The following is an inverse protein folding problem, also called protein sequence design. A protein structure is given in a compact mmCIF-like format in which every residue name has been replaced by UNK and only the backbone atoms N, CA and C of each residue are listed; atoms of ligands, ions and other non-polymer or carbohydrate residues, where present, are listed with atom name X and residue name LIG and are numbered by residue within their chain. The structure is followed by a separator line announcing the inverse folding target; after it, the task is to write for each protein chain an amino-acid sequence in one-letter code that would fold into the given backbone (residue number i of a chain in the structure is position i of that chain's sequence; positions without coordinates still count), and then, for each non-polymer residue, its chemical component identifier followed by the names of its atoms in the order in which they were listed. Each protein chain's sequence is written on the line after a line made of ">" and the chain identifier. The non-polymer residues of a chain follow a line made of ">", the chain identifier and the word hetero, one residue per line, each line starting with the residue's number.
data_IF_262433993234
#
_entry.id   IF_262433993234
#
_cell.length_a   1.000
_cell.length_b   1.000
_cell.length_c   1.000
_cell.angle_alpha   90.00
_cell.angle_beta   90.00
_cell.angle_gamma   90.00
#
_symmetry.space_group_name_H-M   'P 1'
#
loop_
_entity.id
_entity.type
_entity.pdbx_description
1 polymer ?
#
# COMPACT_ATOMS: atom_id res chain seq x y z
N UNK A 1 -6.31 -25.52 11.02
CA UNK A 1 -6.22 -23.90 11.22
C UNK A 1 -6.67 -23.49 9.79
N UNK A 2 -7.60 -23.03 9.73
CA UNK A 2 -8.13 -22.36 8.51
C UNK A 2 -8.26 -20.52 9.24
N UNK A 3 -6.79 -20.09 9.21
CA UNK A 3 -7.04 -18.32 9.61
C UNK A 3 -7.59 -17.86 9.10
N UNK A 4 -8.91 -17.39 9.06
CA UNK A 4 -9.69 -15.94 8.51
C UNK A 4 -9.10 -14.66 8.70
N UNK A 5 -8.48 -14.52 6.86
CA UNK A 5 -7.90 -13.55 7.04
C UNK A 5 -8.58 -12.09 7.71
N UNK A 6 -8.59 -11.32 8.82
CA UNK A 6 -9.05 -10.12 9.12
C UNK A 6 -9.35 -8.58 8.66
N UNK A 7 -7.76 -8.69 7.87
CA UNK A 7 -7.68 -7.33 7.41
C UNK A 7 -6.44 -7.70 5.95
N UNK A 8 -6.70 -6.62 4.62
CA UNK A 8 -5.35 -6.67 3.67
C UNK A 8 -4.70 -5.01 4.02
N UNK A 9 -3.51 -4.92 4.18
CA UNK A 9 -2.87 -3.54 4.14
C UNK A 9 -2.70 -3.72 2.65
N UNK A 10 -2.40 -2.42 1.75
CA UNK A 10 -2.18 -2.24 0.53
C UNK A 10 -1.32 -1.10 0.45
N UNK A 11 0.11 -1.87 -0.03
CA UNK A 11 1.04 -0.79 -0.11
C UNK A 11 1.31 -0.04 -1.74
N UNK A 12 0.83 1.18 -2.24
CA UNK A 12 1.23 1.34 -3.33
C UNK A 12 2.21 2.19 -3.83
N UNK A 13 3.15 2.10 -4.62
CA UNK A 13 3.79 3.79 -5.10
C UNK A 13 2.36 4.37 -6.59
N UNK A 14 2.13 5.49 -5.96
CA UNK A 14 0.94 6.69 -6.64
C UNK A 14 1.64 7.68 -7.16
N UNK A 15 1.29 7.78 -8.56
CA UNK A 15 1.34 9.00 -9.05
C UNK A 15 1.01 10.57 -8.17
N UNK A 16 2.03 10.91 -7.99
CA UNK A 16 1.60 11.84 -6.88
C UNK A 16 0.79 13.13 -8.05
N UNK A 17 0.09 14.24 -7.58
CA UNK A 17 -0.84 15.08 -8.13
C UNK A 17 -0.09 16.25 -7.40
N UNK A 18 -0.99 17.53 -8.18
CA UNK A 18 -0.18 18.80 -8.10
C UNK A 18 -0.75 19.42 -6.53
N UNK A 19 0.44 19.85 -6.29
CA UNK A 19 0.68 20.28 -4.27
C UNK A 19 1.37 19.00 -3.72
N UNK A 20 1.28 17.96 -4.17
CA UNK A 20 1.76 16.59 -3.29
C UNK A 20 3.21 16.48 -3.58
N UNK A 21 4.04 16.25 -2.89
CA UNK A 21 5.21 16.00 -2.43
C UNK A 21 6.02 14.51 -2.62
N UNK A 22 6.81 14.09 -3.36
CA UNK A 22 7.53 13.19 -3.01
C UNK A 22 8.14 12.45 -2.13
N UNK A 23 7.23 10.97 -1.44
CA UNK A 23 7.82 10.33 -0.18
C UNK A 23 6.46 10.73 0.74
N UNK A 24 5.81 11.86 -0.05
CA UNK A 24 4.55 11.74 0.89
C UNK A 24 3.76 10.65 1.03
N UNK A 25 3.42 10.20 1.73
CA UNK A 25 2.24 8.97 2.52
C UNK A 25 0.86 9.67 2.33
N UNK A 26 0.01 8.82 1.74
CA UNK A 26 -1.45 9.00 1.61
C UNK A 26 -1.94 7.49 2.75
N UNK A 27 -3.46 7.51 3.11
CA UNK A 27 -3.94 6.60 3.30
C UNK A 27 -5.79 6.71 2.65
N UNK A 28 -6.07 5.46 2.23
CA UNK A 28 -7.68 5.18 1.74
C UNK A 28 -8.25 4.02 2.17
N UNK A 29 -9.00 3.61 1.99
CA UNK A 29 -9.79 2.05 1.92
C UNK A 29 -9.92 1.67 0.46
N UNK A 30 -9.78 0.21 0.02
CA UNK A 30 -9.83 -0.38 -0.83
C UNK A 30 -8.43 -0.44 -1.57
N UNK A 31 -8.27 -0.76 -3.10
CA UNK A 31 -7.49 -1.08 -3.75
C UNK A 31 -6.70 -0.01 -4.37
N UNK A 32 -5.66 0.33 -4.24
CA UNK A 32 -5.03 1.04 -5.55
C UNK A 32 -4.04 0.45 -5.52
N UNK A 33 -4.30 0.12 -7.33
CA UNK A 33 -3.04 -0.50 -8.39
C UNK A 33 -3.45 0.23 -9.37
N UNK A 34 -2.29 0.34 -10.24
CA UNK A 34 -2.34 1.45 -11.09
C UNK A 34 -2.52 0.30 -12.46
N UNK A 35 -3.05 0.69 -13.69
CA UNK A 35 -3.07 0.25 -14.72
C UNK A 35 -4.32 -0.08 -14.73
N UNK A 36 -4.98 -1.13 -16.13
CA UNK A 36 -6.18 -1.15 -16.88
C UNK A 36 -7.35 -1.44 -15.75
N UNK A 37 -7.30 -1.47 -14.39
CA UNK A 37 -8.27 -2.35 -13.11
C UNK A 37 -8.49 -3.51 -13.37
N UNK A 38 -8.01 -4.44 -14.41
CA UNK A 38 -8.49 -5.73 -13.93
C UNK A 38 -7.77 -6.15 -12.68
N UNK A 39 -6.96 -6.24 -12.16
CA UNK A 39 -6.41 -6.37 -11.35
C UNK A 39 -6.85 -6.16 -9.54
N UNK A 40 -6.78 -4.80 -9.55
CA UNK A 40 -7.95 -3.83 -8.95
C UNK A 40 -9.26 -4.81 -8.50
N UNK A 41 -10.16 -4.96 -9.70
CA UNK A 41 -10.94 -5.73 -9.80
C UNK A 41 -10.95 -6.81 -8.96
N UNK A 42 -9.94 -7.52 -9.38
CA UNK A 42 -9.95 -9.26 -8.70
C UNK A 42 -9.88 -8.88 -7.56
N UNK A 43 -9.40 -7.99 -7.12
CA UNK A 43 -8.90 -7.88 -5.57
C UNK A 43 -10.17 -7.76 -4.53
N UNK A 44 -10.71 -6.59 -4.92
CA UNK A 44 -11.86 -6.09 -4.37
C UNK A 44 -13.04 -7.29 -4.75
N UNK A 45 -13.08 -7.95 -5.64
CA UNK A 45 -14.17 -9.34 -5.90
C UNK A 45 -13.86 -10.09 -4.56
N UNK A 46 -12.55 -10.67 -4.51
CA UNK A 46 -11.98 -11.91 -3.59
C UNK A 46 -12.22 -11.43 -2.10
N UNK A 47 -11.62 -10.24 -2.07
CA UNK A 47 -12.07 -9.59 -0.46
C UNK A 47 -13.34 -9.19 -0.11
N UNK A 48 -13.98 -8.83 -1.23
CA UNK A 48 -15.83 -8.37 -0.90
C UNK A 48 -16.60 -10.19 -0.46
N UNK A 49 -15.60 -10.72 -1.62
CA UNK A 49 -16.20 -12.60 -1.45
C UNK A 49 -16.21 -12.75 0.46
N UNK A 50 -15.27 -12.87 0.44
CA UNK A 50 -14.93 -13.13 2.21
C UNK A 50 -14.76 -11.95 3.32
N UNK A 51 -15.72 -11.19 2.78
CA UNK A 51 -15.85 -9.72 3.80
C UNK A 51 -14.31 -9.10 4.51
N UNK A 52 -13.44 -9.54 3.98
CA UNK A 52 -12.26 -8.67 4.03
C UNK A 52 -11.72 -7.29 3.98
N UNK A 53 -12.05 -6.50 4.70
CA UNK A 53 -11.62 -4.85 4.66
C UNK A 53 -9.96 -4.77 3.98
N UNK A 54 -10.26 -3.73 3.08
CA UNK A 54 -9.39 -3.23 2.59
C UNK A 54 -8.45 -1.57 2.77
N UNK A 55 -7.25 -1.92 2.98
CA UNK A 55 -6.72 -0.71 2.99
C UNK A 55 -5.85 0.19 2.23
N UNK A 56 -5.51 0.89 1.62
CA UNK A 56 -4.58 1.35 1.24
C UNK A 56 -2.96 2.27 1.82
N UNK A 57 -2.60 1.90 1.51
CA UNK A 57 -1.22 3.12 2.52
C UNK A 57 -0.39 3.41 0.78
N UNK A 58 -0.34 4.95 0.03
CA UNK A 58 0.15 5.27 -1.07
C UNK A 58 1.23 6.34 -0.79
N UNK A 59 2.42 6.01 -1.58
CA UNK A 59 3.60 6.73 -0.90
C UNK A 59 3.98 7.47 -2.73
N UNK A 60 3.65 8.74 -2.90
CA UNK A 60 3.26 9.73 -3.39
C UNK A 60 4.87 9.69 -4.61
N UNK A 61 4.81 9.49 -5.80
CA UNK A 61 5.84 9.69 -6.75
C UNK A 61 5.56 9.93 -8.19
N UNK A 62 6.72 11.40 -8.69
CA UNK A 62 6.37 11.86 -9.78
C UNK A 62 7.23 10.51 -10.73
N UNK A 63 6.91 11.02 -12.49
CA UNK A 63 7.26 10.06 -13.21
C UNK A 63 8.69 10.04 -12.82
N UNK A 64 9.78 11.22 -12.76
CA UNK A 64 10.99 12.04 -12.78
C UNK A 64 11.23 10.60 -11.24
N UNK A 65 10.62 10.51 -10.44
CA UNK A 65 10.87 9.60 -9.40
C UNK A 65 11.00 8.28 -10.05
N UNK A 66 10.13 7.30 -10.36
CA UNK A 66 9.87 6.35 -11.24
C UNK A 66 11.12 5.64 -12.15
N UNK A 67 12.03 6.86 -12.43
CA UNK A 67 12.63 6.50 -13.79
C UNK A 67 14.30 7.07 -13.34
N UNK A 68 14.46 7.94 -12.39
CA UNK A 68 15.30 7.51 -11.53
C UNK A 68 16.42 7.26 -10.59
N UNK A 69 17.36 7.39 -9.63
CA UNK A 69 17.62 6.70 -8.76
C UNK A 69 16.31 7.46 -7.49
N UNK A 70 16.18 6.51 -6.23
CA UNK A 70 15.63 6.72 -5.18
C UNK A 70 15.87 8.04 -4.59
N UNK A 71 15.41 8.88 -4.60
CA UNK A 71 15.10 9.95 -3.70
C UNK A 71 14.97 9.58 -2.28
N UNK A 72 15.55 10.39 -1.62
CA UNK A 72 15.86 10.08 -0.17
C UNK A 72 14.30 10.57 0.53
N UNK A 73 13.54 11.65 -0.16
CA UNK A 73 12.40 11.71 0.47
C UNK A 73 11.41 10.23 0.70
N UNK A 74 11.68 9.76 -0.67
CA UNK A 74 11.02 8.26 -0.95
C UNK A 74 11.44 7.52 0.22
N UNK A 75 12.72 7.18 0.63
CA UNK A 75 13.39 5.68 1.11
C UNK A 75 13.05 6.07 2.77
N UNK A 76 12.93 7.85 3.18
CA UNK A 76 12.41 8.08 4.39
C UNK A 76 11.03 8.09 4.61
N UNK A 77 10.24 7.91 3.80
CA UNK A 77 8.81 7.42 4.06
C UNK A 77 8.42 6.35 4.45
N UNK A 78 9.15 5.29 4.70
CA UNK A 78 9.65 3.96 5.31
C UNK A 78 8.75 4.22 6.62
N UNK A 79 9.16 5.08 7.19
CA UNK A 79 8.92 5.40 8.75
C UNK A 79 7.71 5.73 9.27
N UNK A 80 6.88 6.31 8.20
CA UNK A 80 5.54 7.02 8.34
C UNK A 80 4.83 5.58 7.87
N UNK A 81 5.17 5.05 6.17
CA UNK A 81 4.20 3.77 6.29
C UNK A 81 4.67 3.00 7.23
N UNK A 82 5.57 2.54 8.52
CA UNK A 82 5.11 1.43 9.28
C UNK A 82 4.55 2.01 10.27
N UNK A 83 4.84 3.56 10.23
CA UNK A 83 3.56 3.95 11.59
C UNK A 83 2.35 3.52 11.40
N UNK A 84 1.96 3.85 9.94
CA UNK A 84 0.34 3.77 9.49
C UNK A 84 0.01 2.24 9.99
N UNK A 85 0.90 1.51 9.20
CA UNK A 85 0.80 0.04 9.26
C UNK A 85 0.30 -0.51 10.57
N UNK A 86 1.24 -0.14 11.86
CA UNK A 86 1.15 -0.33 12.91
C UNK A 86 -0.39 0.41 13.84
N UNK A 87 -0.57 1.65 13.42
CA UNK A 87 -2.07 2.14 13.92
C UNK A 87 -2.58 1.18 13.43
N UNK A 88 -2.85 1.04 12.00
CA UNK A 88 -4.43 0.66 11.38
C UNK A 88 -4.93 -0.94 11.79
N UNK A 89 -3.04 -1.71 12.46
CA UNK A 89 -3.01 -3.15 13.17
C UNK A 89 -3.73 -2.86 14.26
N UNK A 90 -3.13 -1.83 15.21
CA UNK A 90 -3.49 -1.62 16.83
C UNK A 90 -5.02 -0.91 16.92
N UNK A 91 -5.33 -0.46 16.00
CA UNK A 91 -6.99 0.11 16.26
C UNK A 91 -7.81 -0.94 15.69
N UNK A 92 -7.99 -1.48 14.37
CA UNK A 92 -8.46 -2.58 13.44
C UNK A 92 -8.33 -4.55 14.02
N UNK A 93 -7.17 -4.70 15.06
CA UNK A 93 -7.59 -6.47 14.65
C UNK A 93 -7.00 -6.55 16.33
N UNK A 94 -7.08 -8.04 16.83
CA UNK A 94 -6.90 -8.35 17.83
C UNK A 94 -5.48 -9.28 17.77
N UNK A 95 -5.20 -9.75 18.83
CA UNK A 95 -3.56 -9.95 19.17
C UNK A 95 -4.86 -12.24 18.40
N UNK A 96 -3.93 -12.80 17.71
CA UNK A 96 -4.28 -14.14 16.92
C UNK A 96 -5.00 -13.96 15.54
N UNK A 97 -5.27 -12.42 15.31
CA UNK A 97 -5.97 -12.42 14.18
C UNK A 97 -4.71 -12.38 13.26
N UNK A 98 -5.14 -12.83 11.45
CA UNK A 98 -4.06 -12.75 10.63
C UNK A 98 -4.34 -11.69 9.98
N UNK A 99 -3.38 -11.21 9.43
CA UNK A 99 -3.29 -9.36 8.23
C UNK A 99 -2.62 -10.08 7.10
N UNK A 100 -2.97 -9.46 5.99
CA UNK A 100 -1.91 -9.61 4.82
C UNK A 100 -2.07 -8.14 4.79
N UNK A 101 -0.13 -8.07 4.31
CA UNK A 101 0.09 -7.16 4.26
C UNK A 101 0.89 -6.95 2.56
N UNK A 102 0.48 -6.51 1.77
CA UNK A 102 1.27 -6.36 0.42
C UNK A 102 1.88 -5.02 -0.11
N UNK A 103 2.71 -5.66 -0.80
CA UNK A 103 3.85 -4.54 -1.51
C UNK A 103 2.88 -4.45 -2.82
N UNK A 104 2.52 -3.56 -3.87
CA UNK A 104 2.45 -3.34 -4.74
C UNK A 104 2.92 -2.21 -5.69
N UNK A 105 3.18 -2.43 -6.98
CA UNK A 105 4.40 -1.60 -7.72
C UNK A 105 4.88 -2.66 -8.37
N UNK A 106 6.64 -1.55 -8.91
CA UNK A 106 7.80 -2.40 -8.98
C UNK A 106 8.64 -1.88 -8.45
N UNK A 107 9.19 -3.42 -7.64
CA UNK A 107 10.25 -3.45 -7.15
C UNK A 107 11.47 -3.62 -7.48
N UNK A 108 11.79 -2.79 -8.51
CA UNK A 108 13.38 -2.86 -9.33
C UNK A 108 13.89 -1.98 -7.86
N UNK A 109 14.31 -2.35 -6.65
CA UNK A 109 15.12 -2.45 -6.19
C UNK A 109 16.49 -1.99 -6.89
N UNK A 110 17.03 -0.59 -7.16
CA UNK A 110 18.17 -0.55 -7.24
C UNK A 110 19.31 -1.01 -6.53
N UNK A 111 19.23 -2.50 -7.00
CA UNK A 111 20.60 -3.17 -6.59
C UNK A 111 21.88 -2.90 -7.73
N UNK A 112 22.47 -1.29 -7.49
CA UNK A 112 23.55 -0.85 -7.95
C UNK A 112 24.52 0.03 -7.21
#
# INVERSE_FOLDING_TARGET
>A
MEGKISRIIIIDAAQKLEGEKSGEVAEGTGVAIGGPGVDKYKVEEVATKYKVPLDAILIKESIEDVISAMKKEIANSVDEVIKRIKRIIHENTKIGDHIIIAGIGNTIGIAQ
#
